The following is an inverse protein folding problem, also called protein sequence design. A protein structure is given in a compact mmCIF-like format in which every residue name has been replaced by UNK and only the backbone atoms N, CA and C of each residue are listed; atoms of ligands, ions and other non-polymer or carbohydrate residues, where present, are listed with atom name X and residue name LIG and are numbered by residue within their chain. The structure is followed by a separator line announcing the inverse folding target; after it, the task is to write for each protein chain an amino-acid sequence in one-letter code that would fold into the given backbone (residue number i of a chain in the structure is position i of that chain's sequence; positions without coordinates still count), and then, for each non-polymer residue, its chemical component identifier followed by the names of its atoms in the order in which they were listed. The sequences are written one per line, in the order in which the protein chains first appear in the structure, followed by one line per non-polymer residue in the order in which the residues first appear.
data_IF_999695434426
#
_entry.id   IF_999695434426
#
_cell.length_a   1.000
_cell.length_b   1.000
_cell.length_c   1.000
_cell.angle_alpha   90.00
_cell.angle_beta   90.00
_cell.angle_gamma   90.00
#
_symmetry.space_group_name_H-M   'P 1'
#
loop_
_entity.id
_entity.type
_entity.pdbx_description
1 polymer ?
#
# COMPACT_ATOMS: atom_id res chain seq x y z
N UNK A 1 -36.33 -6.87 62.81
CA UNK A 1 -36.71 -5.59 62.06
C UNK A 1 -35.20 -5.01 62.06
N UNK A 2 -34.41 -4.76 61.30
CA UNK A 2 -34.04 -4.26 60.71
C UNK A 2 -33.68 -4.50 59.26
N UNK A 3 -33.86 -2.86 58.81
CA UNK A 3 -33.89 -3.04 57.05
C UNK A 3 -32.29 -2.99 56.14
N UNK A 4 -32.78 -3.68 55.17
CA UNK A 4 -31.68 -3.63 54.07
C UNK A 4 -32.07 -2.16 53.32
N UNK A 5 -31.08 -1.30 53.09
CA UNK A 5 -31.38 -0.19 52.10
C UNK A 5 -29.96 -0.42 51.21
N UNK A 6 -30.17 -0.68 49.91
CA UNK A 6 -29.30 -1.14 48.39
C UNK A 6 -28.21 0.10 47.97
N UNK A 7 -27.40 0.18 48.14
CA UNK A 7 -26.69 1.13 47.21
C UNK A 7 -26.28 0.55 45.64
N UNK A 8 -26.32 0.99 44.64
CA UNK A 8 -26.38 0.28 43.13
C UNK A 8 -24.52 1.33 42.83
N UNK A 9 -24.32 0.60 42.30
CA UNK A 9 -22.69 0.81 42.01
C UNK A 9 -22.88 0.26 40.15
N UNK A 10 -22.72 1.32 39.41
CA UNK A 10 -22.13 1.05 37.96
C UNK A 10 -21.24 1.19 37.72
N UNK A 11 -20.74 0.13 37.16
CA UNK A 11 -19.20 -0.08 36.56
C UNK A 11 -19.26 0.07 35.08
N UNK A 12 -18.96 1.23 34.55
CA UNK A 12 -18.78 1.18 32.91
C UNK A 12 -17.54 0.63 32.96
N UNK A 13 -17.87 0.13 31.78
CA UNK A 13 -15.95 -0.44 31.10
C UNK A 13 -16.15 0.47 30.47
N UNK A 14 -14.35 0.99 30.48
CA UNK A 14 -13.66 1.94 29.92
C UNK A 14 -12.88 0.78 28.71
N UNK A 15 -13.00 0.77 27.39
CA UNK A 15 -12.90 0.23 26.40
C UNK A 15 -10.87 0.87 26.50
N UNK A 16 -10.48 0.16 26.82
CA UNK A 16 -8.62 0.04 26.37
C UNK A 16 -8.16 0.58 24.86
N UNK A 17 -8.70 1.56 24.56
CA UNK A 17 -7.97 1.56 23.25
C UNK A 17 -6.32 2.32 23.34
N UNK A 18 -5.58 1.00 23.02
CA UNK A 18 -4.27 1.32 23.05
C UNK A 18 -3.54 2.18 21.80
N UNK A 19 -3.75 3.08 21.53
CA UNK A 19 -3.20 4.06 20.97
C UNK A 19 -1.78 4.53 21.46
N UNK A 20 -0.30 3.43 20.75
CA UNK A 20 0.67 3.92 21.27
C UNK A 20 1.22 5.61 20.14
N UNK A 21 0.99 6.70 21.01
CA UNK A 21 1.21 7.43 20.83
C UNK A 21 3.01 7.36 21.16
N UNK A 22 3.80 7.16 19.81
CA UNK A 22 5.05 7.93 19.77
C UNK A 22 4.98 9.02 19.77
N UNK A 23 5.17 9.44 20.79
CA UNK A 23 6.15 10.74 21.22
C UNK A 23 7.48 11.13 20.11
N UNK A 24 7.83 11.46 19.07
CA UNK A 24 9.26 11.42 18.59
C UNK A 24 8.90 12.98 18.83
N UNK A 25 9.73 13.67 19.96
CA UNK A 25 10.01 14.56 20.38
C UNK A 25 11.49 14.31 19.80
N UNK A 26 11.98 15.78 18.53
CA UNK A 26 13.29 16.11 18.39
C UNK A 26 14.55 15.12 18.27
N UNK A 27 15.01 15.10 16.97
CA UNK A 27 16.36 15.33 16.36
C UNK A 27 16.56 15.96 14.90
N UNK A 28 16.71 17.00 14.37
CA UNK A 28 17.63 16.92 13.49
C UNK A 28 18.91 16.64 13.55
N UNK A 29 19.44 15.81 12.94
CA UNK A 29 20.43 15.35 13.30
C UNK A 29 21.73 16.90 13.36
N UNK A 30 22.80 15.93 14.16
CA UNK A 30 23.55 17.46 15.17
C UNK A 30 24.29 18.12 13.66
N UNK A 31 24.00 17.77 12.45
CA UNK A 31 24.29 18.63 10.99
C UNK A 31 22.95 19.39 10.99
N UNK A 32 21.98 20.13 11.09
CA UNK A 32 21.14 20.75 10.65
C UNK A 32 20.32 19.90 9.51
N UNK A 33 21.16 18.67 9.18
CA UNK A 33 20.10 18.29 8.05
C UNK A 33 19.09 17.50 8.52
N UNK A 34 17.89 16.59 8.11
CA UNK A 34 16.49 15.73 8.57
C UNK A 34 17.14 14.23 8.48
N UNK A 35 16.46 13.87 9.77
CA UNK A 35 17.11 12.10 10.08
C UNK A 35 16.48 11.61 8.99
N UNK A 36 17.25 10.44 8.47
CA UNK A 36 16.70 9.65 7.02
C UNK A 36 15.41 8.17 8.27
N UNK A 37 15.43 8.33 8.97
CA UNK A 37 13.95 7.58 9.80
C UNK A 37 13.02 8.13 9.90
N UNK A 38 13.14 9.39 10.07
CA UNK A 38 11.94 10.39 9.73
C UNK A 38 11.46 10.77 8.54
N UNK A 39 12.48 10.98 7.69
CA UNK A 39 12.23 10.76 5.95
C UNK A 39 11.41 9.87 5.53
N UNK A 40 12.15 8.65 5.93
CA UNK A 40 11.13 7.31 5.42
C UNK A 40 10.05 6.85 6.26
N UNK A 41 9.36 8.12 7.13
CA UNK A 41 7.94 8.22 7.62
C UNK A 41 7.14 9.13 6.82
N UNK A 42 7.61 9.88 5.80
CA UNK A 42 6.69 10.96 5.15
C UNK A 42 6.78 11.08 3.83
N UNK A 43 7.94 9.44 3.23
CA UNK A 43 7.76 9.37 1.70
C UNK A 43 6.46 9.02 0.98
N UNK A 44 5.10 9.17 1.20
CA UNK A 44 3.78 8.72 0.80
C UNK A 44 4.04 7.30 0.32
N UNK A 45 3.82 7.12 -0.99
CA UNK A 45 3.44 6.13 -1.93
C UNK A 45 4.71 5.63 -2.28
N UNK A 46 5.89 6.07 -1.68
CA UNK A 46 7.36 6.22 -2.16
C UNK A 46 8.08 5.36 -1.15
N UNK A 47 7.71 5.47 0.17
CA UNK A 47 8.21 4.49 0.96
C UNK A 47 8.34 3.23 1.21
N UNK A 48 9.12 2.47 1.24
CA UNK A 48 9.94 1.15 1.59
C UNK A 48 9.13 0.33 2.26
N UNK A 49 8.46 -1.14 2.02
CA UNK A 49 7.63 -1.62 3.05
C UNK A 49 8.22 -1.63 4.91
N UNK A 50 7.96 -1.46 5.39
CA UNK A 50 8.35 -1.33 6.61
C UNK A 50 8.44 -2.41 7.89
N UNK A 51 9.18 -3.59 7.04
CA UNK A 51 9.29 -5.12 7.46
C UNK A 51 9.57 -5.27 8.67
N UNK A 52 10.33 -4.76 9.47
CA UNK A 52 11.10 -4.41 10.62
C UNK A 52 9.46 -4.37 11.99
N UNK A 53 8.48 -3.67 11.34
CA UNK A 53 7.80 -3.51 12.57
C UNK A 53 6.39 -4.65 12.28
N UNK A 54 6.54 -5.73 11.46
CA UNK A 54 5.29 -6.55 11.37
C UNK A 54 5.66 -7.34 12.24
N UNK A 55 4.53 -7.85 12.65
CA UNK A 55 4.73 -9.39 13.31
C UNK A 55 5.27 -10.43 12.85
N UNK A 56 6.27 -11.00 13.42
CA UNK A 56 7.25 -12.46 12.75
C UNK A 56 6.10 -13.46 12.92
N UNK A 57 4.95 -13.43 13.56
CA UNK A 57 3.74 -14.73 13.66
C UNK A 57 2.70 -14.03 14.22
N UNK A 58 1.19 -14.88 13.64
CA UNK A 58 0.45 -14.22 14.08
C UNK A 58 -0.23 -15.49 15.30
N UNK A 59 -0.67 -15.31 16.43
CA UNK A 59 -1.25 -16.19 17.28
C UNK A 59 -2.78 -16.20 17.27
N UNK A 60 -3.45 -16.11 15.87
CA UNK A 60 -4.68 -16.27 15.44
C UNK A 60 -4.50 -17.91 15.41
N UNK A 61 -3.39 -18.76 14.75
CA UNK A 61 -3.45 -19.87 14.58
C UNK A 61 -3.29 -20.84 15.99
N UNK A 62 -3.15 -20.47 16.74
CA UNK A 62 -3.35 -21.08 18.41
C UNK A 62 -5.09 -21.43 18.58
N UNK A 63 -5.66 -20.77 17.83
CA UNK A 63 -7.27 -20.59 18.01
C UNK A 63 -8.02 -21.74 16.78
N UNK A 64 -7.62 -20.71 15.73
CA UNK A 64 -8.28 -21.07 14.20
C UNK A 64 -7.50 -22.07 13.51
N UNK A 65 -8.16 -22.60 12.44
CA UNK A 65 -7.23 -22.90 11.17
C UNK A 65 -7.56 -22.13 10.46
N UNK A 66 -6.72 -21.75 9.30
CA UNK A 66 -6.76 -20.96 7.95
C UNK A 66 -6.89 -21.39 6.96
N UNK A 67 -8.60 -22.10 6.65
CA UNK A 67 -8.74 -22.43 5.69
C UNK A 67 -8.61 -22.24 4.11
N UNK A 68 -8.66 -20.05 4.06
CA UNK A 68 -7.85 -20.01 2.97
C UNK A 68 -7.46 -18.53 3.38
N UNK A 69 -6.35 -18.54 2.39
CA UNK A 69 -5.94 -16.83 2.47
C UNK A 69 -6.05 -16.48 1.09
N UNK A 70 -6.84 -15.04 0.71
CA UNK A 70 -6.70 -14.26 -0.19
C UNK A 70 -5.33 -12.98 -0.14
N UNK A 71 -4.71 -12.80 -0.68
CA UNK A 71 -3.83 -11.66 -0.66
C UNK A 71 -3.50 -10.54 -2.46
N UNK A 72 -4.15 -9.03 -1.86
CA UNK A 72 -3.92 -8.67 -3.16
C UNK A 72 -2.63 -7.83 -2.32
N UNK A 73 -1.82 -7.30 -3.40
CA UNK A 73 -0.33 -7.30 -2.86
C UNK A 73 0.52 -6.06 -4.02
N UNK A 74 0.41 -4.89 -3.87
CA UNK A 74 1.64 -3.86 -4.89
C UNK A 74 2.58 -4.36 -5.35
N UNK A 75 2.94 -4.25 -6.44
CA UNK A 75 4.87 -4.15 -6.57
C UNK A 75 5.92 -3.46 -5.55
N UNK A 76 6.85 -4.53 -5.61
CA UNK A 76 7.61 -3.96 -4.41
C UNK A 76 8.40 -2.49 -4.45
N UNK A 77 9.34 -2.06 -3.93
CA UNK A 77 10.63 -1.17 -4.74
C UNK A 77 10.93 -0.91 -5.70
N UNK A 78 10.85 -0.31 -6.63
CA UNK A 78 11.12 -0.15 -8.17
C UNK A 78 11.97 1.40 -7.87
N UNK A 79 12.77 1.91 -9.82
CA UNK A 79 13.40 2.70 -10.16
C UNK A 79 11.91 3.36 -10.45
N UNK A 80 11.89 4.44 -10.77
CA UNK A 80 11.66 5.96 -10.83
C UNK A 80 10.86 5.47 -12.33
N UNK A 81 9.48 6.16 -13.10
CA UNK A 81 9.30 5.72 -14.25
C UNK A 81 9.47 6.70 -15.37
N UNK A 82 9.46 6.45 -16.42
CA UNK A 82 9.71 6.90 -18.02
C UNK A 82 10.57 8.91 -17.43
N UNK A 83 8.62 9.36 -16.75
CA UNK A 83 8.99 10.66 -17.20
C UNK A 83 9.44 11.04 -15.64
N UNK A 84 9.67 10.45 -14.35
CA UNK A 84 10.34 10.95 -13.32
C UNK A 84 11.85 10.35 -13.56
N UNK A 85 12.25 9.71 -14.20
CA UNK A 85 13.63 9.47 -14.69
C UNK A 85 14.03 10.76 -15.44
N UNK A 86 13.89 10.95 -16.20
CA UNK A 86 13.79 12.27 -17.19
C UNK A 86 13.65 13.29 -16.37
N UNK A 87 13.07 14.24 -15.85
CA UNK A 87 12.47 14.96 -14.49
C UNK A 87 14.26 14.73 -13.42
N UNK A 88 14.47 13.72 -13.24
CA UNK A 88 15.77 13.31 -12.27
C UNK A 88 16.88 14.11 -12.54
N UNK A 89 16.94 13.22 -14.47
CA UNK A 89 18.33 14.04 -14.67
C UNK A 89 18.54 15.34 -15.39
N UNK A 90 17.39 15.95 -15.38
CA UNK A 90 17.33 17.36 -15.61
C UNK A 90 17.05 18.09 -14.46
N UNK A 91 17.13 17.83 -13.64
CA UNK A 91 17.01 17.90 -12.24
C UNK A 91 18.77 18.42 -12.04
N UNK A 92 19.36 16.98 -12.09
CA UNK A 92 20.70 16.83 -11.87
C UNK A 92 21.45 17.83 -12.88
N UNK A 93 21.64 17.80 -13.89
CA UNK A 93 22.18 18.99 -14.83
C UNK A 93 21.66 20.54 -14.41
N UNK A 94 20.66 20.88 -13.99
CA UNK A 94 20.06 22.01 -13.35
C UNK A 94 20.87 22.41 -12.20
N UNK A 95 21.07 21.14 -10.87
CA UNK A 95 21.90 21.50 -10.16
C UNK A 95 23.01 21.13 -9.66
N UNK A 96 24.01 20.77 -11.35
CA UNK A 96 25.56 21.51 -11.77
C UNK A 96 25.72 22.76 -12.03
N UNK A 97 24.97 23.44 -12.23
CA UNK A 97 25.40 24.91 -12.10
C UNK A 97 24.48 25.76 -10.82
N UNK A 98 24.69 24.77 -9.94
CA UNK A 98 24.63 25.64 -8.51
C UNK A 98 25.54 26.51 -7.79
N UNK A 99 25.76 27.50 -7.64
CA UNK A 99 26.59 28.38 -6.73
C UNK A 99 26.70 27.81 -5.39
N UNK A 100 25.70 26.82 -4.78
CA UNK A 100 25.82 26.63 -3.02
C UNK A 100 26.43 25.34 -3.25
N UNK A 101 27.49 25.45 -3.21
CA UNK A 101 28.33 23.88 -2.86
C UNK A 101 28.02 23.02 -1.66
N UNK A 102 27.08 23.56 -0.80
CA UNK A 102 26.98 22.86 0.25
C UNK A 102 25.90 22.29 0.10
N UNK A 103 25.11 22.58 -0.26
CA UNK A 103 23.73 21.78 -0.92
C UNK A 103 23.93 21.28 -2.04
N UNK A 104 24.86 21.42 -2.83
CA UNK A 104 25.51 20.53 -4.42
C UNK A 104 26.54 20.31 -4.71
N UNK A 105 27.25 20.00 -3.89
CA UNK A 105 29.23 19.44 -3.58
C UNK A 105 28.65 17.93 -4.12
N UNK A 106 27.77 17.39 -3.46
CA UNK A 106 27.47 16.17 -3.83
C UNK A 106 27.35 15.94 -5.59
N UNK A 107 27.04 15.92 -6.26
CA UNK A 107 26.27 16.35 -7.58
C UNK A 107 27.63 16.02 -8.52
N UNK A 108 28.78 16.68 -8.38
CA UNK A 108 29.95 16.34 -8.94
C UNK A 108 30.30 14.39 -9.20
N UNK A 109 30.36 14.50 -7.73
CA UNK A 109 30.70 13.04 -7.57
C UNK A 109 29.08 11.85 -7.77
N UNK A 110 28.06 12.36 -8.12
CA UNK A 110 26.91 11.46 -7.85
C UNK A 110 26.57 10.45 -9.11
N UNK A 111 26.72 8.86 -8.66
CA UNK A 111 26.47 7.67 -9.54
C UNK A 111 24.90 7.80 -9.79
N UNK A 112 25.04 8.47 -11.00
CA UNK A 112 22.98 8.24 -11.25
C UNK A 112 22.80 6.44 -12.11
N UNK A 113 21.90 6.04 -10.73
CA UNK A 113 21.22 5.02 -11.34
C UNK A 113 19.86 4.87 -11.87
N UNK A 114 19.58 6.17 -11.91
CA UNK A 114 17.75 6.10 -12.07
C UNK A 114 18.07 6.52 -14.22
N UNK A 115 18.55 5.55 -14.51
CA UNK A 115 18.61 5.33 -16.14
C UNK A 115 17.44 4.94 -16.92
N UNK A 116 17.23 5.82 -17.94
CA UNK A 116 15.99 5.20 -18.95
C UNK A 116 15.82 3.54 -19.18
N UNK A 117 16.74 3.04 -19.26
CA UNK A 117 16.87 1.46 -18.96
C UNK A 117 16.48 0.97 -18.25
N UNK A 118 15.74 1.14 -17.24
CA UNK A 118 15.59 0.86 -15.66
C UNK A 118 14.10 1.44 -15.24
N UNK A 119 14.15 2.28 -15.77
CA UNK A 119 12.64 3.42 -15.60
C UNK A 119 11.40 2.28 -15.27
N UNK A 120 11.01 2.34 -14.16
CA UNK A 120 9.60 1.38 -13.83
C UNK A 120 10.11 -0.33 -13.70
N UNK A 121 11.29 -0.54 -13.77
CA UNK A 121 11.58 -2.14 -13.28
C UNK A 121 11.90 -1.39 -11.68
N UNK A 122 11.35 -3.40 -11.43
CA UNK A 122 11.46 -3.63 -10.11
C UNK A 122 13.08 -3.35 -9.05
N UNK A 123 13.54 -3.20 -8.45
CA UNK A 123 14.67 -2.90 -7.97
C UNK A 123 14.69 -3.98 -6.71
N UNK A 124 16.00 -4.10 -6.31
CA UNK A 124 16.53 -5.31 -5.49
C UNK A 124 16.02 -5.32 -3.73
N UNK A 125 15.53 -4.16 -3.67
CA UNK A 125 14.99 -3.91 -2.34
C UNK A 125 13.51 -4.52 -2.69
N UNK A 126 12.62 -4.25 -4.13
CA UNK A 126 11.47 -4.95 -3.75
C UNK A 126 11.40 -6.54 -4.17
N UNK A 127 12.77 -7.15 -4.97
CA UNK A 127 12.73 -8.38 -4.95
C UNK A 127 12.51 -9.10 -3.07
N UNK A 128 13.82 -8.51 -2.67
CA UNK A 128 13.69 -8.60 -1.18
C UNK A 128 12.41 -8.29 -0.02
N UNK A 129 11.55 -7.35 -0.42
CA UNK A 129 10.52 -7.41 0.48
C UNK A 129 9.04 -8.14 0.08
N UNK A 130 8.78 -8.71 -1.14
CA UNK A 130 8.38 -9.51 -1.55
C UNK A 130 9.08 -10.74 -0.83
N UNK A 131 9.92 -11.36 -1.09
CA UNK A 131 10.73 -12.80 -0.45
C UNK A 131 10.33 -12.43 0.64
N UNK A 132 11.02 -11.56 1.52
CA UNK A 132 10.65 -11.33 3.03
C UNK A 132 8.92 -11.25 3.46
N UNK A 133 7.96 -10.75 2.64
CA UNK A 133 6.93 -10.91 2.92
C UNK A 133 6.27 -13.09 2.65
N UNK A 134 6.76 -13.30 1.81
CA UNK A 134 6.49 -14.47 1.52
C UNK A 134 6.62 -15.32 2.43
N UNK A 135 8.29 -15.76 3.03
CA UNK A 135 8.84 -16.05 4.17
C UNK A 135 7.89 -15.72 5.33
N UNK A 136 7.27 -14.35 5.80
CA UNK A 136 6.50 -14.18 6.87
C UNK A 136 5.18 -14.64 6.79
N UNK A 137 4.62 -15.27 5.76
CA UNK A 137 3.55 -15.49 5.78
C UNK A 137 3.45 -17.12 6.04
N UNK A 138 4.91 -17.66 5.40
CA UNK A 138 4.80 -19.49 5.65
C UNK A 138 5.29 -19.56 6.85
N UNK A 139 5.94 -18.79 7.89
CA UNK A 139 6.54 -18.74 8.56
C UNK A 139 4.99 -18.83 9.87
N UNK A 140 4.13 -17.49 9.43
CA UNK A 140 3.00 -17.41 10.71
C UNK A 140 2.13 -18.69 10.15
N UNK A 141 1.58 -18.98 9.07
CA UNK A 141 0.82 -19.85 8.49
C UNK A 141 1.36 -21.28 7.56
N UNK A 142 2.10 -22.16 8.83
CA UNK A 142 2.69 -23.24 8.00
C UNK A 142 1.35 -24.28 8.00
N UNK A 143 1.01 -24.64 8.85
CA UNK A 143 -0.52 -25.57 8.33
C UNK A 143 -1.19 -25.06 6.53
N UNK A 144 -1.72 -24.03 6.76
CA UNK A 144 -2.09 -23.82 5.37
C UNK A 144 -1.03 -23.26 3.96
N UNK A 145 0.76 -23.06 4.42
CA UNK A 145 1.29 -23.44 3.14
C UNK A 145 1.48 -24.93 2.94
N UNK A 146 1.81 -25.83 3.69
CA UNK A 146 1.58 -27.63 3.48
C UNK A 146 0.45 -27.84 3.32
N UNK A 147 -1.01 -27.45 3.09
CA UNK A 147 -1.95 -27.95 2.70
C UNK A 147 -2.29 -27.67 1.34
N UNK A 148 -1.63 -26.25 0.73
CA UNK A 148 -1.80 -25.92 -0.80
C UNK A 148 -0.43 -26.94 -1.69
N UNK A 149 0.43 -28.17 -1.03
CA UNK A 149 1.31 -28.73 -1.38
C UNK A 149 1.10 -30.34 -1.45
N UNK A 150 1.11 -30.74 -2.59
CA UNK A 150 0.92 -32.29 -2.94
C UNK A 150 1.93 -32.82 -3.57
N UNK A 151 3.24 -33.53 -2.97
CA UNK A 151 4.37 -33.57 -3.50
C UNK A 151 5.06 -32.72 -4.26
N UNK A 152 4.50 -32.61 -5.80
CA UNK A 152 5.20 -31.64 -6.46
C UNK A 152 4.27 -30.90 -7.33
N UNK A 153 2.92 -30.69 -7.30
CA UNK A 153 1.69 -30.30 -7.49
C UNK A 153 1.23 -29.19 -6.12
N UNK A 154 1.41 -27.70 -6.51
CA UNK A 154 0.79 -27.24 -6.05
C UNK A 154 -0.04 -25.85 -6.33
N UNK A 155 -1.75 -26.40 -5.19
CA UNK A 155 -2.73 -25.77 -5.02
C UNK A 155 -3.30 -24.78 -4.81
N UNK A 156 -2.32 -23.18 -5.54
CA UNK A 156 -2.92 -21.99 -5.74
C UNK A 156 -2.79 -21.42 -6.89
N UNK A 157 -3.49 -20.22 -6.26
CA UNK A 157 -3.39 -19.05 -7.73
C UNK A 157 -2.40 -18.13 -7.29
N UNK A 158 -1.90 -17.64 -8.55
CA UNK A 158 -0.71 -16.28 -8.78
C UNK A 158 -0.81 -15.86 -9.85
N UNK A 159 -1.60 -14.50 -9.61
CA UNK A 159 -1.67 -13.72 -10.76
C UNK A 159 -1.24 -12.14 -10.34
N UNK A 160 -0.23 -11.61 -11.68
CA UNK A 160 0.20 -10.41 -11.75
C UNK A 160 -0.65 -9.70 -12.43
N UNK A 161 -0.65 -8.36 -12.12
CA UNK A 161 -1.01 -7.44 -13.73
C UNK A 161 0.11 -7.91 -14.89
N UNK A 162 0.14 -7.19 -16.28
CA UNK A 162 0.72 -7.19 -17.22
C UNK A 162 2.16 -6.68 -17.27
N UNK A 163 2.21 -5.82 -16.07
CA UNK A 163 3.53 -5.12 -15.84
C UNK A 163 4.83 -6.40 -15.35
N UNK A 164 5.76 -6.12 -15.81
CA UNK A 164 7.26 -7.16 -15.48
C UNK A 164 7.52 -7.05 -14.11
N UNK A 165 7.32 -5.72 -13.38
CA UNK A 165 7.78 -5.02 -11.88
C UNK A 165 6.43 -5.96 -10.91
N UNK A 166 5.32 -6.16 -11.36
CA UNK A 166 4.17 -7.08 -10.79
C UNK A 166 4.60 -8.56 -10.87
N UNK A 167 4.43 -8.70 -11.44
CA UNK A 167 5.38 -10.25 -12.01
C UNK A 167 6.49 -10.97 -11.26
N UNK A 168 7.78 -10.37 -11.49
CA UNK A 168 8.58 -10.61 -10.62
C UNK A 168 8.59 -10.37 -8.96
N UNK A 169 7.62 -9.40 -8.40
CA UNK A 169 7.11 -9.21 -7.26
C UNK A 169 6.16 -10.69 -6.71
N UNK A 170 5.81 -11.03 -7.38
CA UNK A 170 4.88 -12.48 -7.50
C UNK A 170 6.11 -13.17 -7.29
N UNK A 171 7.15 -13.38 -8.10
CA UNK A 171 8.05 -14.94 -8.12
C UNK A 171 8.59 -14.65 -6.99
N UNK A 172 9.19 -12.87 -6.61
CA UNK A 172 10.23 -13.28 -5.41
C UNK A 172 9.15 -13.46 -4.02
N UNK A 173 7.81 -13.29 -3.96
CA UNK A 173 7.12 -13.58 -3.03
C UNK A 173 6.96 -14.72 -2.90
N UNK A 174 6.53 -15.61 -3.73
CA UNK A 174 6.82 -17.36 -4.26
C UNK A 174 7.45 -17.83 -3.83
N UNK A 175 8.76 -17.20 -3.96
CA UNK A 175 10.42 -17.93 -3.75
C UNK A 175 9.75 -17.90 -2.21
N UNK A 176 9.84 -16.80 -1.61
CA UNK A 176 10.29 -16.59 -0.55
C UNK A 176 8.81 -18.07 0.81
N UNK A 177 7.73 -17.97 0.18
CA UNK A 177 6.55 -18.57 1.08
C UNK A 177 7.14 -20.11 0.43
N UNK A 178 7.39 -20.60 -0.55
CA UNK A 178 7.58 -22.24 -0.85
C UNK A 178 9.27 -22.56 -1.13
N UNK A 179 9.76 -21.56 -0.11
CA UNK A 179 11.70 -22.10 0.38
C UNK A 179 11.30 -22.90 1.35
N UNK A 180 12.58 -24.26 0.32
CA UNK A 180 12.54 -25.65 1.56
C UNK A 180 11.30 -26.84 1.28
N UNK A 181 10.32 -26.41 0.30
CA UNK A 181 9.75 -27.24 -0.12
C UNK A 181 9.39 -27.91 -1.37
N UNK A 182 10.88 -27.90 -2.16
CA UNK A 182 11.15 -28.17 -3.13
C UNK A 182 12.54 -28.90 -3.20
N UNK A 183 13.31 -29.17 -4.27
CA UNK A 183 14.54 -29.63 -4.49
C UNK A 183 15.88 -29.17 -5.28
N UNK A 184 14.94 -27.79 -6.04
CA UNK A 184 16.19 -26.89 -6.77
C UNK A 184 17.34 -26.26 -5.48
N UNK A 185 18.42 -26.44 -5.95
CA UNK A 185 19.56 -25.75 -5.91
C UNK A 185 19.42 -26.01 -3.83
N UNK A 186 20.54 -25.05 -3.07
CA UNK A 186 20.79 -25.36 -1.91
C UNK A 186 19.91 -24.83 -1.13
N UNK A 187 18.85 -24.07 -1.49
CA UNK A 187 17.58 -23.68 -0.68
C UNK A 187 16.58 -24.40 -0.64
N UNK A 188 16.68 -25.48 -1.43
CA UNK A 188 15.49 -26.94 -1.82
C UNK A 188 14.01 -25.87 -2.04
N UNK A 189 13.96 -25.10 -3.15
CA UNK A 189 13.15 -24.36 -3.99
C UNK A 189 12.22 -25.14 -4.67
N UNK A 190 11.06 -24.88 -4.50
CA UNK A 190 9.95 -25.84 -5.20
C UNK A 190 9.67 -24.40 -6.53
N UNK A 191 9.76 -24.58 -7.66
CA UNK A 191 9.42 -24.37 -8.79
C UNK A 191 7.21 -23.80 -8.60
N UNK A 192 7.19 -22.85 -8.94
CA UNK A 192 5.85 -22.84 -8.85
C UNK A 192 4.88 -21.81 -9.66
N UNK A 193 3.58 -22.01 -10.52
CA UNK A 193 3.27 -21.09 -11.23
C UNK A 193 2.57 -19.88 -11.10
N UNK A 194 3.04 -18.92 -12.31
CA UNK A 194 2.19 -16.96 -11.97
C UNK A 194 1.98 -17.08 -13.22
N UNK A 195 1.08 -16.59 -13.21
CA UNK A 195 0.13 -15.95 -14.40
C UNK A 195 0.15 -14.68 -14.70
N UNK A 196 -0.02 -14.04 -15.50
CA UNK A 196 -0.16 -12.68 -15.89
C UNK A 196 -1.38 -12.23 -16.68
N UNK A 197 -2.03 -11.27 -16.16
CA UNK A 197 -3.51 -10.46 -16.98
C UNK A 197 -2.98 -9.93 -18.20
N UNK A 198 -2.95 -9.61 -19.10
CA UNK A 198 -2.89 -8.68 -20.50
C UNK A 198 -3.28 -7.61 -20.53
N UNK A 199 -2.67 -6.77 -20.93
CA UNK A 199 -2.69 -4.77 -20.68
C UNK A 199 -4.46 -4.46 -20.85
N UNK A 200 -4.56 -4.22 -20.43
CA UNK A 200 -6.29 -3.52 -20.46
C UNK A 200 -7.63 -4.70 -20.73
N UNK A 201 -6.67 -5.74 -20.77
CA UNK A 201 -7.65 -7.18 -20.50
C UNK A 201 -7.92 -7.34 -18.80
N UNK A 202 -7.98 -6.76 -17.74
CA UNK A 202 -7.09 -6.58 -16.53
C UNK A 202 -8.76 -6.02 -15.40
N UNK A 203 -9.65 -6.32 -15.32
CA UNK A 203 -11.40 -5.79 -14.45
C UNK A 203 -10.43 -6.34 -13.07
N UNK A 204 -9.56 -6.71 -12.47
CA UNK A 204 -9.14 -7.59 -11.11
C UNK A 204 -7.90 -6.50 -10.68
N UNK A 205 -6.82 -6.62 -11.54
CA UNK A 205 -5.82 -5.98 -10.83
C UNK A 205 -5.73 -4.60 -11.47
N UNK A 206 -6.10 -4.63 -12.66
CA UNK A 206 -5.35 -3.05 -13.29
C UNK A 206 -6.25 -2.87 -13.98
N UNK A 207 -7.90 -2.61 -12.82
CA UNK A 207 -9.32 -2.14 -13.97
C UNK A 207 -8.85 -0.29 -14.54
N UNK A 208 -7.96 0.43 -14.34
CA UNK A 208 -8.27 1.40 -14.22
C UNK A 208 -7.32 1.61 -15.76
N UNK A 209 -7.09 0.84 -16.12
CA UNK A 209 -6.25 0.29 -17.52
C UNK A 209 -7.34 -0.13 -18.24
N UNK A 210 -8.61 -0.57 -17.80
CA UNK A 210 -9.62 -1.52 -18.60
C UNK A 210 -10.85 -0.89 -18.61
N UNK A 211 -10.77 0.27 -17.93
CA UNK A 211 -12.26 1.70 -17.75
C UNK A 211 -12.15 2.83 -19.09
N UNK A 212 -12.99 2.62 -20.04
CA UNK A 212 -12.69 3.82 -20.56
C UNK A 212 -12.99 5.48 -20.17
N UNK A 213 -14.32 4.91 -19.58
CA UNK A 213 -14.92 6.31 -18.49
C UNK A 213 -13.75 6.96 -18.04
N UNK A 214 -13.23 5.90 -17.09
CA UNK A 214 -12.28 6.03 -16.17
C UNK A 214 -10.85 7.36 -16.67
N UNK A 215 -10.48 6.66 -17.64
CA UNK A 215 -9.44 7.37 -18.69
C UNK A 215 -10.16 8.60 -19.13
N UNK A 216 -10.93 8.55 -19.85
CA UNK A 216 -11.33 10.10 -20.07
C UNK A 216 -11.52 10.82 -19.03
N UNK A 217 -12.28 10.55 -17.51
CA UNK A 217 -12.88 11.89 -16.94
C UNK A 217 -11.85 11.75 -15.86
N UNK A 218 -11.01 10.92 -15.52
CA UNK A 218 -10.12 11.34 -14.87
C UNK A 218 -8.91 11.20 -15.06
N UNK A 219 -7.79 10.69 -16.01
CA UNK A 219 -7.20 10.26 -16.51
C UNK A 219 -6.51 11.30 -17.56
N UNK A 220 -7.78 12.19 -18.19
CA UNK A 220 -7.46 12.66 -19.78
C UNK A 220 -8.04 14.04 -18.96
N UNK A 221 -9.26 14.11 -18.86
CA UNK A 221 -10.05 15.10 -18.29
C UNK A 221 -9.69 16.48 -17.41
N UNK A 222 -7.90 16.03 -16.87
CA UNK A 222 -7.51 16.72 -15.80
C UNK A 222 -8.34 17.27 -14.32
N UNK A 223 -8.86 16.68 -14.18
CA UNK A 223 -10.30 16.40 -12.69
C UNK A 223 -9.05 16.51 -12.00
N UNK A 224 -7.90 15.77 -11.90
CA UNK A 224 -7.01 15.95 -10.47
C UNK A 224 -6.24 16.88 -11.20
N UNK A 225 -5.63 17.78 -11.70
CA UNK A 225 -4.80 18.64 -11.76
C UNK A 225 -5.56 19.95 -11.04
N UNK A 226 -7.42 20.08 -11.78
CA UNK A 226 -8.06 21.41 -10.71
C UNK A 226 -7.89 21.16 -9.70
N UNK A 227 -8.10 20.09 -9.02
CA UNK A 227 -7.91 19.90 -7.16
C UNK A 227 -6.64 20.24 -6.74
N UNK A 228 -5.38 19.77 -6.97
CA UNK A 228 -3.95 19.75 -6.66
C UNK A 228 -3.29 21.18 -7.44
N UNK A 229 -3.47 21.92 -8.21
CA UNK A 229 -3.06 22.93 -8.86
C UNK A 229 -2.91 23.82 -7.81
N UNK A 230 -4.15 24.24 -6.98
CA UNK A 230 -3.59 25.20 -5.79
C UNK A 230 -2.64 25.30 -4.70
N UNK A 231 -2.37 23.81 -4.75
CA UNK A 231 -1.55 22.92 -3.89
C UNK A 231 0.09 23.23 -4.36
N UNK A 232 0.21 23.11 -5.80
CA UNK A 232 1.64 23.39 -6.43
C UNK A 232 1.81 24.69 -6.53
N UNK A 233 0.85 25.99 -6.70
CA UNK A 233 0.91 27.28 -6.31
C UNK A 233 1.59 27.42 -4.06
N UNK A 234 0.56 26.97 -3.78
CA UNK A 234 0.60 27.04 -2.43
C UNK A 234 1.87 26.77 -2.22
N UNK A 235 2.39 25.61 -2.00
CA UNK A 235 3.24 24.39 -1.23
C UNK A 235 4.59 24.96 -2.01
N UNK A 236 4.95 24.23 -3.73
CA UNK A 236 5.95 24.16 -4.45
C UNK A 236 6.31 25.70 -4.86
N UNK A 237 5.71 26.04 -4.99
CA UNK A 237 6.10 27.58 -5.97
C UNK A 237 7.01 28.56 -4.42
N UNK A 238 6.46 28.99 -3.28
CA UNK A 238 7.23 29.31 -2.42
C UNK A 238 8.47 28.12 -2.34
N UNK A 239 8.44 26.98 -1.80
CA UNK A 239 9.84 26.04 -1.97
C UNK A 239 10.96 26.51 -3.35
N UNK A 240 10.16 26.33 -4.47
CA UNK A 240 10.86 26.88 -5.54
C UNK A 240 11.68 27.99 -5.48
N UNK A 241 10.91 29.41 -5.06
CA UNK A 241 11.64 30.22 -4.72
C UNK A 241 13.23 30.41 -3.73
N UNK A 242 12.41 30.20 -3.12
CA UNK A 242 13.59 29.72 -1.98
C UNK A 242 14.72 28.84 -2.31
N UNK A 243 14.41 27.77 -3.09
CA UNK A 243 15.74 26.96 -3.62
C UNK A 243 16.25 27.80 -4.54
N UNK A 244 15.30 28.38 -5.68
CA UNK A 244 16.49 29.65 -6.85
C UNK A 244 17.16 30.39 -5.61
N UNK A 245 16.80 31.13 -4.68
CA UNK A 245 17.55 31.80 -3.96
C UNK A 245 19.02 31.16 -3.40
N UNK A 246 18.74 30.15 -2.91
CA UNK A 246 19.34 29.18 -1.97
C UNK A 246 20.61 28.97 -2.87
N UNK A 247 20.32 28.09 -4.20
CA UNK A 247 21.02 27.75 -5.47
C UNK A 247 21.28 28.17 -6.41
N UNK A 248 21.49 29.82 -6.68
CA UNK A 248 21.92 30.76 -7.42
C UNK A 248 21.23 29.98 -9.18
N UNK A 249 20.32 29.26 -9.27
CA UNK A 249 20.17 28.64 -10.24
C UNK A 249 18.24 28.54 -10.27
N UNK A 250 17.36 28.71 -11.77
CA UNK A 250 15.92 28.94 -11.85
C UNK A 250 15.88 27.66 -10.99
N UNK A 251 14.80 27.30 -10.18
CA UNK A 251 14.36 26.14 -9.82
C UNK A 251 12.73 26.83 -9.98
N UNK A 252 11.95 25.95 -10.78
CA UNK A 252 10.36 26.00 -10.84
C UNK A 252 9.65 24.67 -9.93
N UNK A 253 8.37 25.24 -9.72
CA UNK A 253 7.50 24.39 -9.19
C UNK A 253 7.64 22.78 -9.70
N UNK A 254 8.07 22.78 -11.46
CA UNK A 254 7.84 21.15 -11.73
C UNK A 254 9.30 20.41 -10.95
N UNK A 255 10.60 21.23 -10.90
CA UNK A 255 11.36 20.77 -10.32
C UNK A 255 11.47 20.35 -8.97
N UNK A 256 10.68 21.37 -7.90
CA UNK A 256 10.84 20.78 -6.81
C UNK A 256 9.82 19.41 -6.46
N UNK A 257 9.01 19.04 -7.41
CA UNK A 257 8.59 17.66 -7.49
C UNK A 257 9.53 16.82 -8.07
N UNK A 258 10.36 16.70 -9.25
CA UNK A 258 11.05 15.96 -9.14
C UNK A 258 12.42 15.77 -8.48
N UNK A 259 12.55 16.85 -7.69
CA UNK A 259 14.09 16.28 -7.30
C UNK A 259 13.41 16.10 -5.27
N UNK A 260 12.12 15.91 -5.39
CA UNK A 260 11.34 15.83 -3.97
C UNK A 260 11.22 13.81 -4.06
N UNK A 261 10.71 13.81 -5.58
CA UNK A 261 10.67 12.13 -5.90
C UNK A 261 12.48 12.06 -6.17
N UNK A 262 13.50 12.23 -6.81
CA UNK A 262 14.56 11.58 -6.39
C UNK A 262 14.91 11.58 -4.95
N UNK A 263 14.76 12.58 -4.30
CA UNK A 263 14.70 12.21 -2.88
C UNK A 263 14.41 10.76 -2.61
N UNK A 264 13.37 10.89 -2.36
CA UNK A 264 12.42 9.71 -1.93
C UNK A 264 12.93 8.18 -2.82
N UNK A 265 13.33 7.86 -4.18
CA UNK A 265 13.61 7.32 -4.64
C UNK A 265 15.79 6.65 -3.82
N UNK A 266 16.44 7.89 -3.96
CA UNK A 266 17.40 7.81 -3.22
C UNK A 266 17.32 6.95 -1.87
N UNK A 267 16.13 7.70 -1.04
CA UNK A 267 16.12 7.10 0.25
C UNK A 267 15.81 5.42 0.51
N UNK A 268 14.88 5.26 -0.18
CA UNK A 268 13.80 3.89 -0.25
C UNK A 268 14.99 2.58 -1.10
N UNK A 269 15.58 3.72 -1.95
CA UNK A 269 16.55 1.92 -3.31
C UNK A 269 18.01 2.55 -2.27
N UNK A 270 18.60 3.44 -1.63
CA UNK A 270 19.93 3.35 -1.59
C UNK A 270 20.18 4.01 -0.01
N UNK A 271 18.97 3.63 0.97
CA UNK A 271 19.45 4.45 2.09
C UNK A 271 19.89 5.64 1.91
N UNK A 272 20.02 6.35 1.31
CA UNK A 272 20.73 7.74 1.02
C UNK A 272 19.87 9.32 1.08
N UNK A 273 19.52 9.76 2.49
CA UNK A 273 19.46 11.14 2.24
C UNK A 273 20.59 12.06 2.21
N UNK A 274 21.32 12.11 1.70
CA UNK A 274 22.73 13.34 1.62
C UNK A 274 22.86 13.73 0.22
N UNK A 275 22.10 13.20 -0.93
CA UNK A 275 22.01 13.78 -1.72
C UNK A 275 20.54 14.49 -2.16
N UNK A 276 19.49 14.75 -3.06
CA UNK A 276 18.36 15.80 -3.14
C UNK A 276 17.55 15.56 -1.98
N UNK A 277 17.55 15.11 -1.11
CA UNK A 277 16.86 15.14 0.55
C UNK A 277 17.47 16.48 1.30
N UNK A 278 18.56 16.96 1.08
CA UNK A 278 19.62 17.97 1.43
C UNK A 278 18.45 19.62 1.42
N UNK A 279 17.92 19.66 0.32
CA UNK A 279 17.23 20.51 -0.49
C UNK A 279 16.18 21.16 0.42
N UNK A 280 15.16 20.03 1.15
CA UNK A 280 14.16 19.87 1.59
C UNK A 280 14.33 20.12 3.23
N UNK A 281 13.65 21.18 3.98
CA UNK A 281 13.19 21.57 5.09
C UNK A 281 12.01 20.13 5.67
N UNK A 282 11.79 19.99 7.13
CA UNK A 282 10.51 19.77 7.66
C UNK A 282 9.11 19.92 6.79
N UNK A 283 9.03 20.90 6.74
CA UNK A 283 7.63 22.05 6.58
C UNK A 283 7.48 21.52 4.94
N UNK A 284 8.19 21.84 4.03
CA UNK A 284 8.65 21.32 2.33
C UNK A 284 8.29 19.70 2.61
N UNK A 285 8.76 19.18 3.06
CA UNK A 285 8.36 17.46 3.32
C UNK A 285 7.06 17.05 3.65
N UNK A 286 6.36 17.92 4.42
CA UNK A 286 4.79 17.59 5.30
C UNK A 286 4.14 18.51 3.83
N UNK A 287 4.57 19.12 3.31
CA UNK A 287 3.47 19.97 2.63
C UNK A 287 3.73 18.98 1.27
N UNK A 288 4.87 18.55 0.65
CA UNK A 288 5.06 17.93 -0.85
C UNK A 288 4.19 16.34 0.04
N UNK A 289 4.20 15.92 1.02
CA UNK A 289 3.36 14.76 1.40
C UNK A 289 2.20 14.86 1.25
N UNK A 290 1.70 16.18 1.70
CA UNK A 290 0.34 16.64 1.49
C UNK A 290 -0.25 16.59 0.12
N UNK A 291 0.32 17.11 -0.63
CA UNK A 291 0.20 16.71 -2.13
C UNK A 291 -0.03 15.59 -2.64
N UNK A 292 0.98 14.92 -2.53
CA UNK A 292 1.20 13.65 -3.06
C UNK A 292 -0.10 12.79 -2.53
N UNK A 293 -0.59 12.55 -1.53
CA UNK A 293 -1.82 12.51 -0.91
C UNK A 293 -2.79 13.09 -1.43
N UNK A 294 -3.40 14.14 -1.80
CA UNK A 294 -3.85 14.79 -2.18
C UNK A 294 -4.36 14.46 -3.79
N UNK A 295 -3.13 14.26 -4.45
CA UNK A 295 -2.92 13.75 -5.92
C UNK A 295 -3.84 12.21 -6.22
N UNK A 296 -3.16 11.67 -5.15
CA UNK A 296 -4.18 10.22 -5.12
C UNK A 296 -4.95 9.55 -4.29
N UNK A 297 -5.50 10.72 -3.90
CA UNK A 297 -6.97 10.80 -3.03
C UNK A 297 -8.33 11.10 -4.12
N UNK A 298 -7.83 11.91 -4.90
CA UNK A 298 -8.46 12.85 -5.83
C UNK A 298 -8.57 11.61 -7.54
N UNK A 299 -7.57 10.69 -7.78
CA UNK A 299 -6.85 10.36 -8.99
C UNK A 299 -7.54 8.91 -8.33
N UNK A 300 -7.39 8.35 -7.72
CA UNK A 300 -7.58 6.75 -6.88
C UNK A 300 -9.04 6.32 -5.85
N UNK A 301 -9.15 7.21 -4.74
CA UNK A 301 -9.73 7.19 -4.38
C UNK A 301 -11.00 7.95 -3.91
N UNK A 302 -11.56 8.61 -2.99
CA UNK A 302 -12.75 9.06 -1.93
C UNK A 302 -12.90 10.37 -2.76
N UNK A 303 -11.77 11.06 -3.45
CA UNK A 303 -11.46 12.69 -4.06
C UNK A 303 -12.87 12.71 -5.26
N UNK A 304 -12.96 11.96 -6.27
CA UNK A 304 -14.16 11.24 -6.74
C UNK A 304 -14.65 10.25 -6.98
N UNK A 305 -15.85 10.18 -6.11
CA UNK A 305 -16.52 9.28 -5.84
C UNK A 305 -17.24 8.40 -6.68
N UNK A 306 -17.77 9.49 -7.71
CA UNK A 306 -18.49 9.08 -8.77
C UNK A 306 -18.42 7.84 -9.64
N UNK A 307 -16.81 7.40 -9.70
CA UNK A 307 -15.96 6.62 -10.87
C UNK A 307 -14.80 5.41 -9.44
N UNK A 308 -14.66 6.23 -8.36
CA UNK A 308 -12.82 5.73 -7.85
C UNK A 308 -13.99 4.47 -6.66
N UNK A 309 -15.01 4.66 -5.90
CA UNK A 309 -15.57 3.76 -5.53
C UNK A 309 -16.20 2.71 -5.49
N UNK A 310 -16.26 2.33 -6.64
CA UNK A 310 -16.82 1.08 -7.73
C UNK A 310 -15.80 0.88 -8.83
N UNK A 311 -14.85 1.51 -9.01
CA UNK A 311 -13.90 0.50 -9.79
C UNK A 311 -13.01 -0.57 -9.45
N UNK A 312 -13.27 -1.29 -7.83
CA UNK A 312 -12.83 -2.42 -7.66
C UNK A 312 -14.03 -3.37 -7.87
N UNK A 313 -14.84 -3.28 -8.47
CA UNK A 313 -15.64 -3.85 -8.09
C UNK A 313 -16.09 -5.39 -8.43
N UNK A 314 -15.28 -5.68 -9.92
CA UNK A 314 -15.04 -6.95 -10.02
C UNK A 314 -13.88 -7.74 -9.07
N UNK A 315 -13.09 -7.11 -8.60
CA UNK A 315 -11.88 -7.74 -7.81
C UNK A 315 -12.56 -7.99 -6.20
N UNK A 316 -13.79 -7.06 -5.94
CA UNK A 316 -14.32 -7.25 -4.96
C UNK A 316 -15.58 -8.54 -4.96
N UNK A 317 -15.82 -8.54 -5.73
CA UNK A 317 -16.81 -10.09 -6.20
C UNK A 317 -15.82 -11.53 -6.30
N UNK A 318 -14.72 -11.24 -6.87
CA UNK A 318 -14.12 -12.12 -6.69
C UNK A 318 -13.59 -13.00 -5.62
N UNK A 319 -12.79 -11.94 -4.49
CA UNK A 319 -12.60 -11.99 -3.19
C UNK A 319 -13.94 -12.67 -2.41
N UNK A 320 -15.03 -11.77 -2.49
CA UNK A 320 -16.28 -12.57 -2.18
C UNK A 320 -16.48 -14.46 -2.38
N UNK A 321 -16.33 -14.52 -3.73
CA UNK A 321 -16.87 -15.41 -4.37
C UNK A 321 -15.77 -16.41 -3.78
N UNK A 322 -14.62 -16.29 -3.77
CA UNK A 322 -13.62 -17.01 -2.88
C UNK A 322 -13.70 -17.35 -1.43
N UNK A 323 -14.52 -16.42 -0.90
CA UNK A 323 -14.64 -16.75 0.41
C UNK A 323 -15.66 -17.60 0.73
N UNK A 324 -16.42 -17.62 -0.68
CA UNK A 324 -17.76 -18.44 -0.28
C UNK A 324 -17.63 -19.70 -0.51
N UNK A 325 -17.08 -20.18 -1.68
CA UNK A 325 -16.42 -21.69 -1.76
C UNK A 325 -15.75 -21.90 -1.10
N UNK A 326 -14.90 -20.93 0.00
CA UNK A 326 -13.94 -22.03 1.14
C UNK A 326 -15.14 -22.09 2.07
N UNK A 327 -15.91 -21.19 2.28
CA UNK A 327 -17.00 -21.31 3.41
C UNK A 327 -17.87 -22.49 3.17
N UNK A 328 -18.10 -22.72 2.21
CA UNK A 328 -18.87 -23.89 1.77
C UNK A 328 -18.53 -25.67 1.75
N UNK A 329 -16.80 -25.12 2.08
CA UNK A 329 -16.29 -26.81 2.15
C UNK A 329 -16.70 -27.99 0.88
N UNK A 330 -16.23 -27.09 -0.30
CA UNK A 330 -17.07 -26.94 -1.58
C UNK A 330 -15.29 -28.35 -1.62
N UNK A 331 -15.35 -29.00 -1.78
CA UNK A 331 -14.31 -30.72 -1.64
C UNK A 331 -13.04 -30.25 -2.44
N UNK A 332 -13.62 -29.66 -3.39
CA UNK A 332 -11.91 -29.43 -4.73
C UNK A 332 -11.54 -28.64 -5.20
N UNK A 333 -12.68 -27.04 -5.76
CA UNK A 333 -12.17 -26.39 -6.49
C UNK A 333 -12.24 -25.06 -5.91
N UNK A 334 -11.60 -24.70 -5.02
CA UNK A 334 -11.32 -23.24 -4.68
C UNK A 334 -10.00 -23.09 -4.09
N UNK A 335 -9.02 -22.19 -4.60
CA UNK A 335 -7.15 -22.03 -3.86
C UNK A 335 -7.37 -21.63 -2.58
N UNK A 336 -6.64 -22.71 -1.96
CA UNK A 336 -6.56 -22.15 -0.31
C UNK A 336 -5.37 -21.23 0.01
N UNK A 337 -5.01 -20.35 -1.08
CA UNK A 337 -3.85 -19.61 -1.51
C UNK A 337 -4.00 -19.47 -2.89
N UNK A 338 -4.74 -17.98 -2.51
CA UNK A 338 -4.93 -16.59 -3.89
C UNK A 338 -3.90 -15.43 -3.25
N UNK A 339 -3.34 -14.77 -4.80
CA UNK A 339 -1.89 -14.10 -4.74
C UNK A 339 -2.65 -12.88 -5.87
N UNK A 340 -2.25 -11.83 -5.75
CA UNK A 340 -2.99 -11.22 -6.46
C UNK A 340 -1.90 -9.39 -6.71
N UNK A 341 -0.85 -9.41 -7.81
CA UNK A 341 -0.21 -8.80 -7.38
C UNK A 341 0.12 -7.41 -8.82
N UNK A 342 -0.63 -6.08 -7.81
CA UNK A 342 -0.97 -5.44 -8.60
C UNK A 342 -0.54 -3.82 -8.39
N UNK A 343 -1.04 -2.54 -8.32
CA UNK A 343 0.02 -1.47 -8.01
C UNK A 343 -0.81 -0.33 -6.75
N UNK A 344 -0.25 0.62 -6.82
CA UNK A 344 -1.09 2.22 -6.23
C UNK A 344 -2.46 2.37 -6.77
N UNK A 345 -3.03 1.78 -7.60
CA UNK A 345 -4.06 1.76 -8.49
C UNK A 345 -4.71 0.39 -8.48
N UNK A 346 -4.48 -0.14 -8.00
CA UNK A 346 -4.97 -1.55 -7.56
C UNK A 346 -5.31 -1.64 -6.03
N UNK A 347 -4.41 -1.01 -4.93
CA UNK A 347 -5.05 -1.00 -3.55
C UNK A 347 -5.52 -0.17 -3.27
N UNK A 348 -4.90 1.69 -3.54
CA UNK A 348 -5.93 2.34 -3.28
C UNK A 348 -7.45 2.28 -3.50
N UNK A 349 -7.71 2.01 -4.89
CA UNK A 349 -9.13 1.77 -4.95
C UNK A 349 -10.27 0.68 -4.49
N UNK A 350 -9.03 -0.20 -4.08
CA UNK A 350 -9.97 -1.41 -3.59
C UNK A 350 -10.13 -1.01 -2.07
N UNK A 351 -9.32 -0.60 -1.30
CA UNK A 351 -9.22 0.40 0.24
C UNK A 351 -10.60 0.93 -0.27
N UNK A 352 -10.59 1.89 -1.25
CA UNK A 352 -11.88 3.28 -1.00
C UNK A 352 -13.34 2.45 -1.18
N UNK A 353 -13.00 1.89 -2.30
CA UNK A 353 -14.74 0.25 -2.15
C UNK A 353 -15.25 -0.49 -0.48
N UNK A 354 -13.59 -0.62 -0.47
CA UNK A 354 -14.20 -1.79 1.54
C UNK A 354 -14.58 -0.51 2.39
N UNK A 355 -14.40 1.28 1.95
CA UNK A 355 -14.53 2.11 2.82
C UNK A 355 -13.64 1.92 4.12
N UNK A 356 -12.33 1.69 3.80
CA UNK A 356 -11.18 1.61 4.76
C UNK A 356 -10.32 3.08 4.80
N UNK A 357 -9.57 3.61 5.47
CA UNK A 357 -8.84 5.13 5.76
C UNK A 357 -9.65 5.82 4.80
N UNK A 358 -11.22 6.31 5.13
CA UNK A 358 -12.31 7.21 5.14
C UNK A 358 -11.95 8.67 6.17
N UNK A 359 -11.52 9.72 5.65
CA UNK A 359 -11.67 10.70 6.27
C UNK A 359 -13.25 11.52 6.64
N UNK A 360 -13.35 11.81 7.35
CA UNK A 360 -15.24 12.09 8.24
C UNK A 360 -14.95 13.82 7.50
N UNK A 361 -13.80 14.37 6.84
CA UNK A 361 -14.43 15.21 6.09
C UNK A 361 -13.51 15.05 4.71
N UNK A 362 -13.92 15.70 3.27
CA UNK A 362 -13.45 15.59 2.18
C UNK A 362 -12.07 16.29 2.26
N UNK A 363 -10.83 15.38 2.13
CA UNK A 363 -9.29 16.43 1.91
C UNK A 363 -9.70 17.10 1.08
N UNK A 364 -9.38 19.07 1.25
CA UNK A 364 -9.11 19.77 -0.37
C UNK A 364 -7.65 20.33 0.02
N UNK A 365 -7.41 21.52 -0.77
CA UNK A 365 -6.06 22.10 -1.17
C UNK A 365 -5.92 22.98 0.16
N UNK A 366 -7.40 23.84 0.81
CA UNK A 366 -7.53 24.52 1.81
C UNK A 366 -7.77 23.94 2.85
N UNK A 367 -7.90 22.42 3.33
CA UNK A 367 -7.98 21.92 4.52
C UNK A 367 -7.22 22.24 5.51
N UNK A 368 -7.79 22.88 7.12
CA UNK A 368 -6.94 23.45 7.74
C UNK A 368 -5.99 22.38 8.27
N UNK A 369 -4.88 23.17 9.05
CA UNK A 369 -3.67 22.08 9.35
C UNK A 369 -4.00 21.00 10.65
N UNK A 370 -4.99 21.46 11.08
CA UNK A 370 -5.74 19.94 12.39
C UNK A 370 -6.31 18.93 11.00
N UNK A 371 -7.32 19.41 9.96
CA UNK A 371 -7.23 18.37 9.38
C UNK A 371 -6.38 17.41 8.54
N UNK A 372 -5.56 18.25 8.11
CA UNK A 372 -4.42 17.47 7.41
C UNK A 372 -3.47 16.39 8.26
N UNK A 373 -3.43 16.98 9.53
CA UNK A 373 -2.15 16.63 10.49
C UNK A 373 -3.42 15.63 10.90
N UNK A 374 -4.30 15.07 10.99
CA UNK A 374 -5.46 14.17 11.02
C UNK A 374 -6.12 13.23 10.08
N UNK A 375 -5.43 13.36 9.36
CA UNK A 375 -6.31 12.73 8.35
C UNK A 375 -5.98 10.91 8.39
N UNK A 376 -7.02 10.29 7.61
CA UNK A 376 -7.13 8.83 7.98
C UNK A 376 -6.21 8.51 5.99
N UNK A 377 -6.32 9.07 5.18
CA UNK A 377 -5.80 9.11 4.17
C UNK A 377 -4.37 9.51 3.79
N UNK A 378 -3.70 9.09 4.76
CA UNK A 378 -2.20 9.63 4.46
C UNK A 378 -1.57 8.34 4.14
N UNK A 379 -0.65 8.35 2.88
CA UNK A 379 -0.48 7.65 2.30
C UNK A 379 0.90 6.48 2.58
N UNK A 380 1.89 7.58 3.55
CA UNK A 380 2.83 7.12 4.20
C UNK A 380 3.12 6.17 5.63
N UNK A 381 1.24 5.87 5.67
CA UNK A 381 1.34 5.04 6.83
C UNK A 381 0.50 3.80 6.07
N UNK A 382 0.01 3.77 4.65
CA UNK A 382 -0.72 2.44 4.18
C UNK A 382 -0.43 2.10 2.96
N UNK A 383 0.05 2.92 2.43
CA UNK A 383 0.29 3.03 0.56
C UNK A 383 1.60 3.15 0.10
N UNK A 384 2.62 2.49 1.20
CA UNK A 384 4.28 2.09 0.51
C UNK A 384 4.30 1.10 -0.22
N UNK A 385 5.43 1.02 -0.68
CA UNK A 385 5.62 -0.42 -1.71
C UNK A 385 5.57 -2.02 -1.16
N UNK A 386 5.18 -2.46 -1.95
CA UNK A 386 4.53 -3.58 -1.27
C UNK A 386 3.60 -3.74 0.01
N UNK A 387 2.50 -2.98 -0.07
CA UNK A 387 1.66 -2.68 0.40
C UNK A 387 0.94 -4.05 0.16
N UNK A 388 -0.15 -4.29 1.12
CA UNK A 388 -1.28 -5.44 1.24
C UNK A 388 -2.52 -5.27 1.73
N UNK A 389 -3.09 -6.13 0.93
CA UNK A 389 -4.73 -6.04 1.93
C UNK A 389 -4.86 -7.73 1.86
N UNK A 390 -5.28 -8.62 3.15
CA UNK A 390 -5.55 -10.44 3.21
C UNK A 390 -6.92 -10.54 3.61
N UNK A 391 -7.44 -11.29 3.42
CA UNK A 391 -8.39 -12.07 3.57
C UNK A 391 -8.89 -13.31 4.19
N UNK A 392 -8.66 -13.52 5.54
CA UNK A 392 -8.68 -14.92 5.72
C UNK A 392 -9.84 -15.68 6.33
N UNK A 393 -9.97 -16.96 5.88
CA UNK A 393 -11.73 -17.40 6.16
C UNK A 393 -10.54 -18.78 7.29
N UNK A 394 -11.98 -18.95 8.12
CA UNK A 394 -10.72 -19.22 9.36
C UNK A 394 -11.88 -20.04 10.25
N UNK A 395 -11.72 -21.41 10.48
CA UNK A 395 -12.50 -22.56 11.30
C UNK A 395 -11.49 -22.26 12.71
N UNK A 396 -13.03 -22.41 13.82
CA UNK A 396 -12.08 -22.56 15.42
C UNK A 396 -11.78 -24.33 15.59
N UNK A 397 -10.88 -24.23 16.00
CA UNK A 397 -9.89 -25.29 16.53
C UNK A 397 -10.59 -26.05 17.50
N UNK A 398 -11.54 -25.34 18.41
CA UNK A 398 -12.01 -26.69 19.58
C UNK A 398 -13.72 -25.85 19.29
N UNK A 399 -14.20 -25.64 18.17
CA UNK A 399 -15.62 -25.56 18.43
C UNK A 399 -16.64 -26.67 18.23
N UNK A 400 -17.57 -26.64 19.09
CA UNK A 400 -18.19 -27.92 19.34
C UNK A 400 -19.38 -28.04 18.07
N UNK A 401 -19.44 -26.82 16.77
CA UNK A 401 -20.26 -26.59 15.88
C UNK A 401 -18.81 -26.82 14.64
N UNK A 402 -18.63 -27.75 14.03
CA UNK A 402 -17.89 -27.74 12.59
C UNK A 402 -18.17 -27.17 11.87
N UNK A 403 -19.09 -26.38 11.54
CA UNK A 403 -19.79 -25.26 10.61
C UNK A 403 -19.38 -24.00 10.54
N UNK A 404 -19.04 -23.14 11.96
CA UNK A 404 -18.62 -21.93 12.03
C UNK A 404 -18.01 -21.39 11.66
N UNK A 405 -17.82 -20.60 10.78
CA UNK A 405 -16.77 -20.03 9.66
C UNK A 405 -16.72 -18.30 10.08
N UNK A 406 -15.36 -17.74 10.21
CA UNK A 406 -15.10 -16.72 9.95
C UNK A 406 -14.43 -15.58 9.36
N UNK A 407 -14.27 -14.81 9.04
CA UNK A 407 -13.42 -14.06 7.87
C UNK A 407 -12.76 -12.94 8.82
N UNK A 408 -11.73 -12.83 8.77
CA UNK A 408 -10.74 -11.89 8.98
C UNK A 408 -9.42 -11.08 8.16
N UNK A 409 -9.70 -9.68 8.09
CA UNK A 409 -9.16 -8.63 7.23
C UNK A 409 -8.07 -8.23 7.90
N UNK A 410 -6.45 -7.89 7.17
CA UNK A 410 -5.85 -7.49 7.59
C UNK A 410 -5.01 -6.76 6.70
N UNK A 411 -4.77 -5.54 7.08
CA UNK A 411 -4.26 -3.99 6.36
C UNK A 411 -3.11 -3.93 6.59
N UNK A 412 -2.09 -4.37 5.45
CA UNK A 412 -0.64 -4.13 5.62
C UNK A 412 -0.23 -5.44 6.70
N UNK A 413 -0.36 -6.39 6.62
CA UNK A 413 -0.08 -7.59 7.86
C UNK A 413 -1.03 -7.37 9.35
N UNK A 414 -1.72 -6.58 9.38
CA UNK A 414 -2.11 -6.07 10.72
C UNK A 414 -3.55 -6.12 10.78
N UNK A 415 -4.18 -6.74 11.44
CA UNK A 415 -5.83 -6.98 11.66
C UNK A 415 -6.07 -6.01 12.17
N UNK A 416 -7.70 -5.14 11.06
CA UNK A 416 -8.41 -4.02 11.30
C UNK A 416 -9.84 -5.10 11.71
N UNK A 417 -10.49 -4.26 12.12
CA UNK A 417 -12.21 -4.30 12.46
C UNK A 417 -12.36 -3.68 10.96
N UNK A 418 -12.94 -4.86 10.30
CA UNK A 418 -13.09 -4.46 8.86
C UNK A 418 -14.92 -3.76 9.27
N UNK A 419 -15.33 -2.29 8.66
CA UNK A 419 -16.78 -2.05 9.01
C UNK A 419 -17.36 -2.89 8.26
N UNK A 420 -18.89 -2.67 9.28
CA UNK A 420 -19.61 -3.60 9.81
C UNK A 420 -19.28 -4.68 10.69
N UNK A 421 -18.46 -5.22 10.88
CA UNK A 421 -17.92 -6.24 12.01
C UNK A 421 -18.06 -5.41 13.51
N UNK A 422 -18.27 -6.81 14.62
CA UNK A 422 -18.09 -5.82 15.79
C UNK A 422 -16.60 -6.10 16.34
N UNK A 423 -15.57 -7.10 15.61
CA UNK A 423 -14.23 -7.68 16.35
C UNK A 423 -13.80 -7.91 15.02
N UNK A 424 -12.03 -7.62 14.88
CA UNK A 424 -11.41 -8.71 14.01
C UNK A 424 -11.18 -10.24 13.15
N UNK A 425 -11.97 -10.66 14.22
CA UNK A 425 -12.65 -11.92 13.58
C UNK A 425 -14.03 -11.59 13.87
N UNK A 426 -14.55 -11.74 12.16
CA UNK A 426 -16.05 -11.47 12.12
C UNK A 426 -16.48 -12.63 11.56
N UNK A 427 -17.51 -13.11 11.87
CA UNK A 427 -18.45 -14.20 11.87
C UNK A 427 -19.32 -14.11 10.20
N UNK A 428 -19.15 -15.22 9.63
CA UNK A 428 -19.70 -15.11 8.09
C UNK A 428 -20.60 -14.46 7.75
N UNK A 429 -21.75 -14.36 8.50
CA UNK A 429 -23.21 -13.53 8.21
C UNK A 429 -23.08 -12.31 8.48
N UNK A 430 -21.96 -11.75 9.29
CA UNK A 430 -22.02 -10.25 9.79
C UNK A 430 -21.16 -9.86 8.57
N UNK A 431 -19.70 -10.51 8.08
CA UNK A 431 -19.28 -10.31 7.28
C UNK A 431 -19.66 -9.80 5.54
N UNK A 432 -20.69 -10.91 5.10
CA UNK A 432 -22.03 -10.97 4.52
C UNK A 432 -21.99 -10.01 4.48
N UNK A 433 -23.12 -9.52 5.67
CA UNK A 433 -24.17 -8.10 5.71
C UNK A 433 -23.22 -6.78 5.02
N UNK A 434 -21.80 -6.48 5.98
CA UNK A 434 -21.57 -5.81 5.41
C UNK A 434 -20.80 -5.42 3.61
N UNK A 435 -20.31 -6.90 3.59
CA UNK A 435 -19.52 -6.79 1.77
C UNK A 435 -21.10 -6.49 1.04
N UNK A 436 -21.60 -7.89 1.23
CA UNK A 436 -22.95 -8.07 0.04
C UNK A 436 -23.41 -6.97 -0.97
N UNK A 437 -23.65 -5.65 0.37
CA UNK A 437 -24.67 -4.26 -0.47
C UNK A 437 -23.89 -3.25 -1.27
N UNK A 438 -22.37 -4.08 -1.30
CA UNK A 438 -21.11 -3.24 -1.88
C UNK A 438 -20.90 -3.79 -3.50
N UNK A 439 -21.22 -5.11 -3.21
CA UNK A 439 -21.22 -6.17 -4.55
C UNK A 439 -22.34 -5.84 -5.68
N UNK A 440 -22.84 -5.07 -5.43
CA UNK A 440 -24.46 -4.52 -6.69
C UNK A 440 -23.58 -3.81 -7.50
N UNK A 441 -22.51 -3.44 -7.45
CA UNK A 441 -21.99 -2.82 -8.13
C UNK A 441 -21.80 -3.37 -9.80
N UNK A 442 -21.58 -2.63 -11.09
CA UNK A 442 -21.37 -3.62 -12.11
C UNK A 442 -20.17 -2.19 -12.84
N UNK A 443 -18.73 -3.01 -13.06
CA UNK A 443 -17.90 -2.42 -13.49
C UNK A 443 -17.48 -2.27 -15.15
N UNK A 444 -18.72 -3.06 -16.02
CA UNK A 444 -19.22 -2.69 -17.34
C UNK A 444 -20.01 -1.51 -17.34
N UNK A 445 -20.78 -1.49 -16.45
CA UNK A 445 -22.05 -0.09 -16.30
C UNK A 445 -20.87 1.03 -16.16
N UNK A 446 -20.50 0.83 -14.74
CA UNK A 446 -19.25 2.18 -14.72
C UNK A 446 -18.76 2.34 -15.49
N UNK A 447 -17.78 1.35 -16.45
CA UNK A 447 -17.19 1.51 -17.55
C UNK A 447 -17.38 2.41 -18.89
N UNK A 448 -18.82 2.26 -18.47
CA UNK A 448 -19.45 2.51 -20.15
C UNK A 448 -19.54 3.87 -20.45
N UNK A 449 -18.75 4.42 -21.57
CA UNK A 449 -18.94 5.88 -21.93
C UNK A 449 -20.59 6.37 -22.61
#
# INVERSE_FOLDING_TARGET
MRFTLSAVAALGLLSAQVLAKKNSTASASDNGFLDIDWIKQHLGARGGYPSDTVPQTDPIVKKYHVDQMQVIIRHGTRYPEDGDTEGINDALALLANSTNATLTGWVADYDNKFLPRRAGALDRNGQLEHYLHGKRLAKSYPDLIESVIDEDVVQFTAYSSWSNRTAQSGQAFCMGTFEGYGSLGKKNMLAVPQLSYTQNNDSLIAFHKSCPRWQEEVDDAGLVDVAIDPLKKAYMAPIAARLTKDLGVNITASDVKDLHSACGSEVTMHNNAKTFCLLFNKDDFLKLEYYDDLKHYYKYSYGIPDINTEMACDLAKTVMNNIELAVSNSTEDYPRLDLKFGHTETLLPFRTFLGLRKDNVTLQWNSTQQVIDNRKFKMSEFNFFANNIAFQVLSPKNSKNSTDKYVRVLDNEVAIVFPGCDNEVCPIDQFRKALNPLLTCDFNKLCAA
#
